data_IF_853904310239
#
_entry.id   IF_853904310239
#
_cell.length_a   1.000
_cell.length_b   1.000
_cell.length_c   1.000
_cell.angle_alpha   90.00
_cell.angle_beta   90.00
_cell.angle_gamma   90.00
#
_symmetry.space_group_name_H-M   'P 1'
#
loop_
_entity.id
_entity.type
_entity.pdbx_description
1 polymer ?
#
# COMPACT_ATOMS: atom_id res chain seq x y z
N UNK A 1 30.13 -6.43 -2.41
CA UNK A 1 29.78 -7.97 -1.83
C UNK A 1 28.52 -7.19 -0.58
N UNK A 2 27.28 -7.45 -0.64
CA UNK A 2 26.31 -6.99 0.36
C UNK A 2 26.39 -8.63 0.95
N UNK A 3 27.27 -8.62 2.07
CA UNK A 3 27.27 -9.93 3.16
C UNK A 3 26.58 -9.32 4.64
N UNK A 4 25.59 -10.38 4.15
CA UNK A 4 24.74 -10.91 5.94
C UNK A 4 25.21 -11.01 6.80
N UNK A 5 25.09 -10.09 7.84
CA UNK A 5 26.20 -10.76 8.93
C UNK A 5 25.02 -11.60 9.85
N UNK A 6 25.25 -12.80 10.43
CA UNK A 6 24.89 -13.44 11.83
C UNK A 6 24.82 -13.65 12.42
N UNK A 7 23.48 -12.85 13.29
CA UNK A 7 23.36 -12.48 14.23
C UNK A 7 22.77 -12.55 15.42
N UNK A 8 22.23 -13.96 14.81
CA UNK A 8 21.64 -14.98 16.38
C UNK A 8 22.25 -16.81 15.58
N UNK A 9 22.37 -17.68 16.07
CA UNK A 9 22.10 -18.96 15.20
C UNK A 9 21.55 -19.99 16.11
N UNK A 10 20.40 -20.02 14.89
CA UNK A 10 19.22 -21.00 16.09
C UNK A 10 18.90 -22.06 15.15
N UNK A 11 19.42 -22.16 14.24
CA UNK A 11 19.25 -23.54 13.65
C UNK A 11 17.50 -24.10 12.90
N UNK A 12 17.18 -22.90 13.08
CA UNK A 12 15.05 -23.40 12.71
C UNK A 12 14.95 -23.73 11.45
N UNK A 13 14.67 -24.88 11.54
CA UNK A 13 13.69 -25.76 10.35
C UNK A 13 12.59 -24.68 10.05
N UNK A 14 12.40 -24.34 8.69
CA UNK A 14 11.18 -23.94 8.06
C UNK A 14 10.52 -24.85 7.27
N UNK A 15 9.34 -25.46 8.10
CA UNK A 15 8.06 -25.92 7.45
C UNK A 15 7.39 -24.87 6.53
N UNK A 16 6.49 -25.97 5.28
CA UNK A 16 5.76 -25.85 4.39
C UNK A 16 4.13 -24.75 5.38
N UNK A 17 3.65 -23.77 4.34
CA UNK A 17 2.48 -23.21 4.99
C UNK A 17 2.60 -22.14 6.19
N UNK A 18 4.22 -22.14 6.62
CA UNK A 18 4.22 -20.92 7.42
C UNK A 18 5.22 -19.80 7.07
N UNK A 19 4.55 -18.27 7.62
CA UNK A 19 5.91 -17.68 7.12
C UNK A 19 6.64 -17.43 8.67
N UNK A 20 7.90 -17.42 8.57
CA UNK A 20 8.56 -17.20 9.31
C UNK A 20 9.05 -15.09 9.41
N UNK A 21 8.89 -15.02 11.01
CA UNK A 21 9.62 -13.33 11.33
C UNK A 21 9.95 -13.42 12.18
N UNK A 22 10.92 -12.53 12.57
CA UNK A 22 11.24 -12.10 13.92
C UNK A 22 10.02 -11.40 14.82
N UNK A 23 9.68 -11.24 15.11
CA UNK A 23 8.97 -10.68 16.33
C UNK A 23 9.57 -9.48 17.36
N UNK A 24 8.60 -8.63 17.84
CA UNK A 24 9.23 -7.19 18.67
C UNK A 24 9.87 -7.12 19.62
N UNK A 25 9.93 -8.82 20.95
CA UNK A 25 11.10 -8.82 21.20
C UNK A 25 12.21 -9.47 20.93
N UNK A 26 12.83 -9.87 19.18
CA UNK A 26 13.82 -10.10 18.62
C UNK A 26 13.75 -11.85 18.45
N UNK A 27 13.09 -12.17 18.95
CA UNK A 27 12.36 -13.76 18.90
C UNK A 27 12.21 -14.45 17.51
N UNK A 28 12.81 -15.26 16.89
CA UNK A 28 12.15 -16.24 15.90
C UNK A 28 10.66 -16.29 15.87
N UNK A 29 10.06 -15.98 15.22
CA UNK A 29 8.13 -16.97 15.25
C UNK A 29 8.00 -17.52 14.15
N UNK A 30 6.85 -18.21 13.70
CA UNK A 30 6.24 -18.35 12.74
C UNK A 30 4.36 -17.95 12.95
N UNK A 31 3.98 -18.19 11.95
CA UNK A 31 2.33 -17.91 11.85
C UNK A 31 1.66 -18.60 10.81
N UNK A 32 0.92 -19.15 10.42
CA UNK A 32 0.14 -19.71 9.19
C UNK A 32 -0.32 -18.73 8.15
N UNK A 33 0.12 -18.95 7.36
CA UNK A 33 0.80 -17.98 5.72
C UNK A 33 -1.31 -17.72 5.31
N UNK A 34 -1.88 -16.32 5.24
CA UNK A 34 -3.12 -16.12 4.74
C UNK A 34 -2.69 -16.16 3.18
N UNK A 35 -3.16 -17.66 2.78
CA UNK A 35 -3.59 -17.67 1.36
C UNK A 35 -4.69 -16.99 0.42
N UNK A 36 -4.98 -16.38 -0.85
CA UNK A 36 -5.39 -15.59 -1.22
C UNK A 36 -7.08 -15.94 -1.05
N UNK A 37 -8.18 -14.79 -0.46
CA UNK A 37 -9.14 -14.66 0.19
C UNK A 37 -9.31 -14.90 1.82
N UNK A 38 -8.17 -14.75 2.12
CA UNK A 38 -8.28 -15.22 4.16
C UNK A 38 -8.36 -13.52 4.37
N UNK A 39 -8.74 -13.05 5.19
CA UNK A 39 -8.43 -12.08 6.03
C UNK A 39 -7.17 -11.98 6.70
N UNK A 40 -6.40 -11.25 6.34
CA UNK A 40 -4.76 -10.77 6.49
C UNK A 40 -4.64 -10.62 8.28
N UNK A 41 -4.32 -11.52 8.88
CA UNK A 41 -3.31 -11.15 10.54
C UNK A 41 -4.48 -11.51 11.45
N UNK A 42 -5.23 -12.84 10.90
CA UNK A 42 -5.73 -13.86 11.96
C UNK A 42 -5.02 -14.83 12.57
N UNK A 43 -3.97 -14.93 12.43
CA UNK A 43 -3.40 -16.28 11.96
C UNK A 43 -2.56 -16.33 13.55
N UNK A 44 -2.64 -17.08 14.45
CA UNK A 44 -1.64 -17.09 15.65
C UNK A 44 -0.23 -17.44 15.38
N UNK A 45 0.21 -17.13 16.07
CA UNK A 45 1.89 -16.34 15.68
C UNK A 45 2.49 -17.53 17.40
N UNK A 46 3.60 -18.17 16.97
CA UNK A 46 4.42 -19.06 17.86
C UNK A 46 5.32 -18.80 17.95
N UNK A 47 6.51 -18.89 18.81
CA UNK A 47 7.96 -18.52 19.29
C UNK A 47 8.44 -19.76 19.20
N UNK A 48 9.20 -19.85 17.75
CA UNK A 48 9.76 -21.09 17.93
C UNK A 48 11.34 -21.33 18.03
N UNK A 49 11.77 -19.72 18.50
CA UNK A 49 13.16 -19.58 18.96
C UNK A 49 13.32 -18.99 19.39
N UNK A 50 13.87 -18.34 20.89
CA UNK A 50 13.86 -17.06 22.11
C UNK A 50 15.74 -16.76 21.03
N UNK A 51 15.86 -15.62 20.94
CA UNK A 51 16.86 -14.71 20.59
C UNK A 51 16.92 -13.45 21.49
N UNK A 52 16.22 -12.78 21.50
CA UNK A 52 16.45 -11.60 22.11
C UNK A 52 16.93 -10.66 20.69
N UNK A 53 17.10 -10.59 19.60
CA UNK A 53 17.97 -9.72 19.34
C UNK A 53 17.55 -8.32 18.42
N UNK A 54 18.08 -7.47 19.40
CA UNK A 54 17.19 -6.25 19.12
C UNK A 54 17.74 -5.89 17.99
N UNK A 55 16.82 -4.74 17.39
CA UNK A 55 16.75 -4.27 16.03
C UNK A 55 17.42 -2.99 16.15
N UNK A 56 18.26 -3.21 15.09
CA UNK A 56 19.14 -1.90 15.02
C UNK A 56 18.23 -0.77 13.49
N UNK A 57 18.28 0.53 13.75
CA UNK A 57 17.56 1.25 12.34
C UNK A 57 18.34 0.92 11.15
N UNK A 58 18.06 0.81 10.03
CA UNK A 58 19.05 0.59 8.54
C UNK A 58 19.41 -0.71 8.21
N UNK A 59 18.92 -1.97 9.09
CA UNK A 59 18.90 -2.92 8.69
C UNK A 59 17.83 -3.81 8.67
N UNK A 60 18.07 -4.45 7.93
CA UNK A 60 16.79 -5.41 7.46
C UNK A 60 17.46 -6.95 8.03
N UNK A 61 16.45 -7.47 9.38
CA UNK A 61 16.65 -8.52 9.86
C UNK A 61 15.93 -9.89 9.03
N UNK A 62 16.53 -10.79 9.08
CA UNK A 62 15.76 -12.16 8.43
C UNK A 62 16.21 -13.51 8.74
N UNK A 63 15.56 -14.29 8.61
CA UNK A 63 16.08 -15.94 8.62
C UNK A 63 16.61 -16.31 7.14
N UNK A 64 17.99 -16.60 7.25
CA UNK A 64 18.57 -17.60 6.00
C UNK A 64 18.02 -19.08 6.03
N UNK A 65 18.57 -19.66 5.05
CA UNK A 65 18.60 -20.65 4.83
C UNK A 65 18.75 -21.53 5.58
N UNK A 66 19.71 -21.42 6.68
CA UNK A 66 20.19 -22.44 7.24
C UNK A 66 19.95 -22.46 8.72
N UNK A 67 18.53 -21.83 8.88
CA UNK A 67 17.44 -21.11 9.93
C UNK A 67 18.03 -20.19 10.78
N UNK A 68 19.34 -19.20 10.33
CA UNK A 68 19.89 -18.60 11.46
C UNK A 68 19.40 -16.66 11.04
N UNK A 69 19.14 -15.71 12.41
CA UNK A 69 18.95 -15.07 12.45
C UNK A 69 19.62 -14.25 11.63
N UNK A 70 19.66 -13.47 10.72
CA UNK A 70 21.02 -12.08 10.26
C UNK A 70 20.43 -11.27 9.87
N UNK A 71 21.34 -10.26 9.80
CA UNK A 71 21.14 -8.40 9.32
C UNK A 71 21.58 -8.32 8.21
N UNK A 72 21.40 -7.33 7.29
CA UNK A 72 21.71 -6.61 5.82
C UNK A 72 21.06 -5.32 6.07
N UNK A 73 22.35 -4.52 5.22
CA UNK A 73 21.69 -2.77 5.24
C UNK A 73 20.91 -2.66 4.54
N UNK A 74 20.01 -2.48 4.58
CA UNK A 74 18.65 -2.25 4.00
C UNK A 74 19.00 -0.87 2.70
N UNK A 75 18.68 -1.87 2.01
CA UNK A 75 18.39 -0.67 0.23
C UNK A 75 17.55 0.10 -0.07
N UNK A 76 17.65 1.03 0.79
CA UNK A 76 16.60 2.69 0.73
C UNK A 76 16.80 2.38 -0.99
N UNK A 77 15.99 3.41 -1.11
CA UNK A 77 15.99 3.72 -2.59
C UNK A 77 15.58 2.32 -4.03
N UNK A 78 14.69 2.17 -4.30
CA UNK A 78 14.01 1.50 -5.43
C UNK A 78 14.04 2.80 -6.18
N UNK A 79 14.95 3.24 -7.57
CA UNK A 79 14.34 3.68 -8.67
C UNK A 79 13.15 3.23 -9.39
N UNK A 80 11.81 2.94 -8.73
CA UNK A 80 10.72 2.30 -8.78
C UNK A 80 9.70 3.50 -7.99
N UNK A 81 9.82 4.47 -8.19
CA UNK A 81 9.22 5.37 -7.70
C UNK A 81 8.02 6.76 -9.13
N UNK A 82 9.36 6.53 -10.27
CA UNK A 82 8.85 6.99 -11.47
C UNK A 82 7.94 6.82 -11.97
N UNK A 83 7.71 5.13 -12.13
CA UNK A 83 6.27 4.92 -12.79
C UNK A 83 4.82 5.15 -12.61
N UNK A 84 4.84 4.78 -10.83
CA UNK A 84 4.05 5.14 -9.50
C UNK A 84 3.04 6.87 -9.73
N UNK A 85 4.73 7.57 -9.40
CA UNK A 85 3.89 8.75 -9.08
C UNK A 85 3.80 9.66 -10.15
N UNK A 86 3.90 9.36 -10.96
CA UNK A 86 3.28 10.11 -12.84
C UNK A 86 1.93 9.11 -13.11
N UNK A 87 1.82 8.08 -12.65
CA UNK A 87 0.20 7.67 -12.98
C UNK A 87 -0.52 7.93 -12.32
N UNK A 88 -0.13 8.70 -10.46
CA UNK A 88 -1.06 8.95 -9.61
C UNK A 88 -1.09 10.64 -9.92
N UNK A 89 -0.23 11.69 -10.49
CA UNK A 89 -0.82 12.91 -10.25
C UNK A 89 -1.44 13.07 -11.59
N UNK A 90 -1.38 12.22 -13.14
CA UNK A 90 -2.56 12.19 -13.98
C UNK A 90 -3.51 11.77 -13.84
N UNK A 91 -3.94 10.76 -13.09
CA UNK A 91 -5.47 10.67 -12.35
C UNK A 91 -6.06 11.60 -12.18
N UNK A 92 -4.95 12.39 -11.01
CA UNK A 92 -5.95 13.89 -10.25
C UNK A 92 -5.93 14.92 -11.31
N UNK A 93 -5.28 14.75 -11.71
CA UNK A 93 -5.54 15.98 -13.00
C UNK A 93 -6.65 16.12 -13.66
N UNK A 94 -6.75 15.19 -14.08
CA UNK A 94 -8.11 14.30 -15.45
C UNK A 94 -9.55 14.34 -14.57
N UNK A 95 -9.28 14.10 -12.98
CA UNK A 95 -10.89 14.06 -12.46
C UNK A 95 -11.27 15.46 -11.87
N UNK A 96 -9.85 16.65 -12.11
CA UNK A 96 -10.40 17.75 -11.78
C UNK A 96 -11.06 18.57 -12.77
N UNK A 97 -10.07 18.39 -13.84
CA UNK A 97 -10.85 18.96 -15.21
C UNK A 97 -12.54 18.51 -15.77
N UNK A 98 -12.28 17.34 -15.79
CA UNK A 98 -13.66 16.54 -15.70
C UNK A 98 -14.56 17.31 -14.76
N UNK A 99 -14.34 17.54 -13.92
CA UNK A 99 -15.22 17.67 -12.88
C UNK A 99 -15.91 19.57 -13.07
N UNK A 100 -14.72 20.60 -13.14
CA UNK A 100 -15.08 21.34 -13.88
C UNK A 100 -15.37 21.60 -15.30
N UNK A 101 -15.17 20.81 -16.30
CA UNK A 101 -16.29 21.28 -17.29
C UNK A 101 -17.95 20.42 -17.01
N UNK A 102 -17.83 20.19 -16.51
CA UNK A 102 -19.25 19.16 -16.31
C UNK A 102 -19.91 20.52 -15.26
N UNK A 103 -19.32 21.06 -14.23
CA UNK A 103 -19.84 22.44 -13.53
C UNK A 103 -20.03 23.28 -14.32
N UNK A 104 -19.48 24.05 -15.33
CA UNK A 104 -19.66 24.97 -16.12
C UNK A 104 -20.90 24.43 -17.42
N UNK A 105 -20.57 23.19 -18.02
CA UNK A 105 -22.16 23.12 -18.96
C UNK A 105 -23.79 23.10 -18.22
N UNK A 106 -23.63 22.43 -16.86
CA UNK A 106 -24.75 22.51 -15.91
C UNK A 106 -25.02 24.02 -15.57
N UNK A 107 -24.34 25.27 -15.59
CA UNK A 107 -24.60 26.04 -15.18
C UNK A 107 -24.93 26.99 -16.38
N UNK A 108 -24.70 26.79 -17.51
CA UNK A 108 -24.87 27.17 -18.81
C UNK A 108 -25.93 26.79 -19.50
N UNK A 109 -26.63 25.38 -18.85
CA UNK A 109 -28.17 24.54 -19.31
C UNK A 109 -28.74 25.25 -18.41
N UNK A 110 -28.66 25.86 -16.94
CA UNK A 110 -29.49 26.31 -16.39
C UNK A 110 -30.16 27.56 -16.27
N UNK A 111 -29.12 28.27 -16.94
CA UNK A 111 -29.07 29.49 -17.44
C UNK A 111 -29.98 30.00 -18.61
N UNK A 112 -29.74 29.21 -19.60
CA UNK A 112 -30.69 29.32 -20.96
C UNK A 112 -32.38 28.45 -20.79
N UNK A 113 -32.44 27.73 -19.37
CA UNK A 113 -33.71 27.17 -19.62
C UNK A 113 -34.08 28.10 -18.72
N UNK A 114 -33.86 29.28 -17.39
CA UNK A 114 -34.45 30.33 -17.19
C UNK A 114 -34.70 31.31 -17.74
N UNK A 115 -33.75 31.64 -18.93
CA UNK A 115 -34.31 32.85 -19.84
C UNK A 115 -35.48 32.42 -20.81
N UNK A 116 -35.61 30.87 -21.36
CA UNK A 116 -37.11 30.57 -21.54
C UNK A 116 -38.31 30.50 -21.12
N UNK A 117 -38.47 30.62 -19.84
CA UNK A 117 -39.43 31.04 -18.69
C UNK A 117 -39.66 32.51 -18.33
N UNK A 118 -39.36 33.53 -19.32
CA UNK A 118 -39.27 34.67 -19.48
C UNK A 118 -39.90 35.12 -20.47
N UNK A 119 -40.69 34.74 -21.42
CA UNK A 119 -41.01 35.76 -22.52
C UNK A 119 -43.00 35.59 -22.19
N UNK A 120 -43.30 37.26 -22.47
CA UNK A 120 -44.20 37.66 -22.04
C UNK A 120 -45.45 37.10 -23.67
N UNK A 121 -46.82 36.91 -22.63
CA UNK A 121 -47.67 36.16 -24.10
C UNK A 121 -47.74 37.55 -24.88
N UNK A 122 -47.41 37.37 -26.28
CA UNK A 122 -47.74 38.34 -27.69
C UNK A 122 -49.74 38.45 -27.57
N UNK A 123 -49.99 38.98 -26.82
CA UNK A 123 -51.64 39.26 -27.16
C UNK A 123 -51.76 39.71 -28.90
N UNK A 124 -52.85 38.87 -29.83
CA UNK A 124 -53.00 38.58 -30.74
C UNK A 124 -54.05 39.76 -30.80
N UNK A 125 -54.16 41.16 -31.40
CA UNK A 125 -54.88 42.09 -31.88
C UNK A 125 -55.30 42.37 -33.52
N UNK A 126 -56.54 42.03 -33.50
CA UNK A 126 -56.82 42.22 -35.24
C UNK A 126 -57.09 43.60 -35.39
#
# INVERSE_FOLDING_TARGET
MRMAEVVAKTGVKKESGYLYFIDKLGNVARAEMSRAGRKKGKAKKEVVAKTGVKKESGYLYFIDKKGNVCRAKMARGRKAGKKKVAKKAVKKVVKKTVKKAVKKVVKKVVKKVAAKKKAPAKKKKR
#
